data_IF_418284485879
#
_entry.id   IF_418284485879
#
_cell.length_a   1.000
_cell.length_b   1.000
_cell.length_c   1.000
_cell.angle_alpha   90.00
_cell.angle_beta   90.00
_cell.angle_gamma   90.00
#
_symmetry.space_group_name_H-M   'P 1'
#
loop_
_entity.id
_entity.type
_entity.pdbx_description
1 polymer ?
#
# COMPACT_ATOMS: atom_id res chain seq x y z
N UNK A 1 2.74 -10.72 12.58
CA UNK A 1 4.02 -10.20 13.41
C UNK A 1 4.13 -8.85 13.74
N UNK A 2 4.98 -8.88 14.98
CA UNK A 2 4.17 -7.46 15.74
C UNK A 2 6.41 -7.63 15.94
N UNK A 3 6.71 -6.25 15.39
CA UNK A 3 7.81 -5.88 15.44
C UNK A 3 7.92 -4.86 17.12
N UNK A 4 8.42 -4.64 17.87
CA UNK A 4 8.26 -4.45 19.17
C UNK A 4 8.96 -2.86 19.12
N UNK A 5 8.43 -1.48 19.37
CA UNK A 5 9.36 -0.67 19.09
C UNK A 5 9.39 0.29 20.87
N UNK A 6 8.85 -0.26 21.78
CA UNK A 6 8.55 -0.03 22.81
C UNK A 6 8.32 -1.38 24.07
N UNK A 7 9.18 -1.08 24.97
CA UNK A 7 8.88 -2.54 25.99
C UNK A 7 7.04 -3.53 25.80
N UNK A 8 7.26 -4.34 25.89
CA UNK A 8 5.93 -5.32 25.98
C UNK A 8 5.89 -6.35 26.95
N UNK A 9 4.92 -5.69 28.07
CA UNK A 9 4.79 -6.74 29.23
C UNK A 9 3.48 -6.69 29.66
N UNK A 10 2.87 -7.63 30.45
CA UNK A 10 1.89 -7.48 30.93
C UNK A 10 1.25 -5.95 31.55
N UNK A 11 2.20 -5.58 31.95
CA UNK A 11 1.89 -3.82 32.18
C UNK A 11 1.44 -2.91 31.47
N UNK A 12 2.44 -2.96 30.41
CA UNK A 12 2.68 -2.33 29.27
C UNK A 12 1.41 -2.58 28.43
N UNK A 13 0.95 -3.54 28.44
CA UNK A 13 -0.28 -4.25 27.51
C UNK A 13 0.65 -5.34 26.58
N UNK A 14 1.32 -5.89 26.49
CA UNK A 14 1.57 -6.76 25.54
C UNK A 14 1.01 -7.59 24.83
N UNK A 15 1.10 -7.95 23.72
CA UNK A 15 0.28 -8.71 22.77
C UNK A 15 0.12 -10.12 23.69
N UNK A 16 -1.33 -10.98 23.58
CA UNK A 16 -1.73 -12.00 24.48
C UNK A 16 -1.74 -12.57 23.45
N UNK A 17 -1.60 -14.29 23.42
CA UNK A 17 -1.63 -15.02 22.84
C UNK A 17 -1.83 -16.05 23.24
N UNK A 18 -3.20 -17.10 23.33
CA UNK A 18 -3.03 -18.75 23.40
C UNK A 18 -2.24 -19.50 22.51
N UNK A 19 -1.29 -20.11 23.54
CA UNK A 19 -0.63 -21.21 22.89
C UNK A 19 -1.34 -22.41 22.08
N UNK A 20 -1.33 -22.92 21.03
CA UNK A 20 -2.00 -24.00 20.65
C UNK A 20 -3.14 -23.54 19.98
N UNK A 21 -3.76 -22.75 20.32
CA UNK A 21 -5.34 -22.17 19.43
C UNK A 21 -5.35 -22.19 17.87
N UNK A 22 -4.08 -22.16 17.16
CA UNK A 22 -4.25 -21.76 15.69
C UNK A 22 -4.37 -23.49 15.18
N UNK A 23 -4.59 -24.26 16.37
CA UNK A 23 -5.88 -25.63 15.76
C UNK A 23 -6.81 -26.13 15.98
N UNK A 24 -7.25 -24.94 16.55
CA UNK A 24 -8.95 -24.27 16.86
C UNK A 24 -9.19 -24.53 15.20
N UNK A 25 -10.26 -25.23 14.90
CA UNK A 25 -10.80 -24.77 13.35
C UNK A 25 -12.14 -23.85 13.78
N UNK A 26 -12.97 -23.74 15.23
CA UNK A 26 -13.63 -22.95 15.12
C UNK A 26 -12.78 -21.43 15.29
N UNK A 27 -13.95 -20.13 14.78
CA UNK A 27 -13.50 -18.75 15.58
C UNK A 27 -13.84 -18.87 17.19
N UNK A 28 -13.44 -18.19 17.93
CA UNK A 28 -13.87 -17.90 19.32
C UNK A 28 -14.86 -17.42 19.57
N UNK A 29 -15.83 -18.56 20.08
CA UNK A 29 -17.57 -17.92 20.30
C UNK A 29 -17.46 -16.64 21.64
N UNK A 30 -18.66 -16.33 22.43
CA UNK A 30 -18.53 -15.58 23.28
C UNK A 30 -18.03 -15.98 24.52
N UNK A 31 -18.58 -17.19 24.89
CA UNK A 31 -18.12 -18.04 26.15
C UNK A 31 -16.39 -18.02 26.23
N UNK A 32 -15.79 -18.03 24.36
CA UNK A 32 -14.23 -18.53 24.53
C UNK A 32 -13.85 -16.98 25.44
N UNK A 33 -14.13 -16.21 25.79
CA UNK A 33 -13.81 -14.85 26.50
C UNK A 33 -12.69 -15.27 27.92
N UNK A 34 -13.43 -15.21 28.48
CA UNK A 34 -12.88 -16.02 29.82
C UNK A 34 -12.01 -16.82 30.14
N UNK A 35 -12.09 -17.93 28.94
CA UNK A 35 -11.20 -19.39 28.99
C UNK A 35 -9.93 -18.59 28.37
N UNK A 36 -9.85 -17.86 27.55
CA UNK A 36 -8.72 -17.10 26.46
C UNK A 36 -7.83 -16.31 27.85
N UNK A 37 -8.75 -15.26 29.15
CA UNK A 37 -8.06 -14.65 29.77
C UNK A 37 -7.37 -15.62 30.21
N UNK A 38 -7.58 -16.70 30.88
CA UNK A 38 -6.93 -17.66 31.48
C UNK A 38 -5.67 -18.62 31.12
N UNK A 39 -6.04 -18.32 29.85
CA UNK A 39 -4.94 -19.45 28.69
C UNK A 39 -4.00 -18.89 28.08
N UNK A 40 -4.46 -17.34 28.02
CA UNK A 40 -3.25 -16.78 27.30
C UNK A 40 -2.05 -16.09 27.68
N UNK A 41 -0.89 -16.12 27.19
CA UNK A 41 0.22 -15.27 27.52
C UNK A 41 0.66 -14.33 26.63
N UNK A 42 1.62 -13.66 27.42
CA UNK A 42 1.43 -12.26 27.43
C UNK A 42 2.73 -12.24 26.58
N UNK A 43 3.04 -12.30 25.24
CA UNK A 43 4.27 -11.90 24.38
C UNK A 43 5.24 -10.81 25.21
N UNK A 44 6.07 -11.07 25.55
CA UNK A 44 7.28 -9.91 26.79
C UNK A 44 8.36 -9.64 25.68
N UNK A 45 9.02 -8.79 25.69
CA UNK A 45 9.98 -8.05 24.86
C UNK A 45 10.52 -6.47 24.74
N UNK A 46 11.69 -6.91 24.68
CA UNK A 46 11.86 -5.34 24.64
C UNK A 46 11.85 -4.65 22.71
N UNK A 47 12.38 -3.46 23.30
CA UNK A 47 12.55 -2.45 21.74
C UNK A 47 13.63 -3.04 20.83
N UNK A 48 13.18 -4.11 19.52
CA UNK A 48 14.32 -4.23 18.80
C UNK A 48 13.54 -5.57 18.51
N UNK A 49 13.08 -6.58 19.59
CA UNK A 49 12.16 -7.61 19.74
C UNK A 49 11.17 -8.14 18.64
N UNK A 50 11.19 -9.06 17.77
CA UNK A 50 9.63 -9.57 16.98
C UNK A 50 9.56 -10.68 17.64
N UNK A 51 8.01 -10.50 17.49
CA UNK A 51 6.87 -11.27 17.89
C UNK A 51 6.53 -12.41 16.61
N UNK A 52 6.66 -13.32 16.36
CA UNK A 52 6.03 -14.22 15.48
C UNK A 52 5.06 -15.15 15.66
N UNK A 53 4.03 -15.18 15.62
CA UNK A 53 3.13 -15.78 15.66
C UNK A 53 2.03 -16.53 13.91
N UNK A 54 1.54 -17.80 14.22
CA UNK A 54 0.41 -17.86 13.11
C UNK A 54 -0.73 -17.20 13.09
N UNK A 55 -1.13 -16.82 11.66
CA UNK A 55 -2.85 -16.27 11.71
C UNK A 55 -3.53 -16.51 12.43
N UNK A 56 -4.10 -17.84 12.67
CA UNK A 56 -5.16 -18.78 12.96
C UNK A 56 -4.86 -18.14 14.92
N UNK A 57 -3.82 -18.32 15.20
CA UNK A 57 -3.87 -18.60 16.49
C UNK A 57 -4.66 -17.40 17.19
N UNK A 58 -5.42 -17.42 17.97
CA UNK A 58 -6.32 -17.05 19.29
C UNK A 58 -5.15 -15.80 19.71
N UNK A 59 -5.36 -14.26 19.52
CA UNK A 59 -4.51 -13.26 20.44
C UNK A 59 -5.56 -12.26 20.14
N UNK A 60 -5.06 -11.34 21.17
CA UNK A 60 -5.78 -9.82 21.61
C UNK A 60 -4.41 -8.99 22.15
N UNK A 61 -4.82 -7.77 22.10
CA UNK A 61 -4.29 -6.50 22.63
C UNK A 61 -4.43 -6.78 24.38
N UNK A 62 -3.43 -6.73 24.89
CA UNK A 62 -3.34 -6.49 26.34
C UNK A 62 -3.62 -5.59 27.07
N UNK A 63 -4.28 -5.39 27.91
CA UNK A 63 -4.46 -3.61 28.36
C UNK A 63 -3.33 -2.89 29.17
N UNK A 64 -3.25 -1.69 28.78
CA UNK A 64 -1.82 -1.36 28.95
C UNK A 64 -2.30 -0.53 30.14
N UNK A 65 -2.17 -0.41 31.39
CA UNK A 65 -2.13 0.29 32.93
C UNK A 65 -0.69 0.94 33.25
N UNK A 66 0.29 0.80 32.26
CA UNK A 66 1.52 1.60 32.44
C UNK A 66 1.04 2.92 32.21
N UNK A 67 2.15 4.25 32.32
CA UNK A 67 2.12 5.68 32.30
C UNK A 67 2.80 5.60 30.52
N UNK A 68 3.34 4.50 29.97
CA UNK A 68 3.81 4.90 28.84
C UNK A 68 3.14 4.33 27.46
N UNK A 69 2.74 5.09 25.73
CA UNK A 69 2.14 4.47 25.11
C UNK A 69 3.25 3.10 24.64
N UNK A 70 2.06 1.93 24.45
CA UNK A 70 3.08 0.53 23.97
C UNK A 70 2.80 0.88 22.62
N UNK A 71 4.08 0.71 21.89
CA UNK A 71 4.36 0.99 20.14
C UNK A 71 4.79 0.10 19.74
N UNK A 72 4.46 -0.59 18.41
CA UNK A 72 4.59 -1.80 17.44
C UNK A 72 4.85 -0.97 16.05
N UNK A 73 5.26 -2.11 15.53
CA UNK A 73 5.17 -2.15 14.14
C UNK A 73 4.36 -3.40 13.56
N UNK A 74 3.58 -3.57 12.66
CA UNK A 74 2.74 -4.76 12.18
C UNK A 74 3.05 -5.13 11.10
N UNK A 75 3.61 -6.10 11.03
CA UNK A 75 3.76 -7.16 9.48
C UNK A 75 2.99 -8.16 9.13
N UNK A 76 2.01 -8.13 7.94
CA UNK A 76 1.35 -9.62 7.65
C UNK A 76 2.10 -10.22 6.73
N UNK A 77 2.59 -11.19 6.21
CA UNK A 77 2.77 -12.17 5.49
C UNK A 77 1.68 -13.44 5.02
N UNK A 78 0.95 -13.04 3.51
CA UNK A 78 -0.18 -13.87 3.48
C UNK A 78 0.64 -14.56 2.17
N UNK A 79 -0.15 -15.82 1.81
CA UNK A 79 0.50 -16.54 0.77
C UNK A 79 0.09 -15.73 -0.84
N UNK A 80 0.93 -15.80 -1.71
CA UNK A 80 0.76 -14.86 -2.84
C UNK A 80 -1.02 -14.75 -3.70
N UNK A 81 -1.85 -15.84 -3.37
CA UNK A 81 -3.04 -15.86 -3.98
C UNK A 81 -3.92 -14.93 -3.30
N UNK A 82 -3.46 -14.57 -1.52
CA UNK A 82 -4.42 -13.82 -1.13
C UNK A 82 -4.14 -12.48 -0.66
N UNK A 83 -4.99 -11.48 -1.06
CA UNK A 83 -4.81 -10.02 -1.75
C UNK A 83 -4.41 -8.85 -0.16
N UNK A 84 -3.68 -8.16 -0.31
CA UNK A 84 -3.07 -7.73 0.51
C UNK A 84 -4.24 -6.25 0.87
N UNK A 85 -4.08 -6.55 2.67
CA UNK A 85 -4.70 -5.54 3.39
C UNK A 85 -4.48 -3.62 2.50
N UNK A 86 -3.49 -3.55 2.39
CA UNK A 86 -2.89 -1.92 2.02
C UNK A 86 -2.25 -2.60 0.47
N UNK A 87 -3.02 -1.68 -0.66
CA UNK A 87 -2.62 -1.45 -1.64
C UNK A 87 -1.06 -0.45 -2.03
N UNK A 88 -0.13 -1.57 -1.88
CA UNK A 88 1.23 -0.84 -2.06
C UNK A 88 1.26 -0.07 -3.74
N UNK A 89 0.72 -1.16 -4.29
CA UNK A 89 1.01 -0.36 -5.98
C UNK A 89 0.15 0.94 -6.33
N UNK A 90 -0.76 1.31 -5.11
CA UNK A 90 -1.39 2.75 -5.32
C UNK A 90 -1.25 3.72 -4.26
N UNK A 91 -0.32 3.39 -3.26
CA UNK A 91 0.25 3.66 -2.29
C UNK A 91 1.95 4.63 -2.29
N UNK A 92 2.79 3.35 -2.83
CA UNK A 92 4.12 3.71 -3.09
C UNK A 92 4.28 4.02 -4.72
N UNK A 93 5.17 5.26 -4.61
CA UNK A 93 5.30 6.24 -5.55
C UNK A 93 6.20 5.42 -6.71
N UNK A 94 6.25 6.20 -8.00
CA UNK A 94 7.21 4.91 -9.03
C UNK A 94 8.17 5.47 -9.02
N UNK A 95 8.57 6.53 -8.56
CA UNK A 95 9.82 6.86 -7.59
C UNK A 95 10.45 6.33 -6.15
N UNK A 96 9.94 5.87 -5.53
CA UNK A 96 10.28 4.66 -4.31
C UNK A 96 10.30 3.49 -5.22
N UNK A 97 9.06 3.55 -5.71
CA UNK A 97 9.35 1.23 -6.14
C UNK A 97 10.70 1.44 -6.81
N UNK A 98 11.21 1.94 -7.92
CA UNK A 98 11.99 1.56 -8.72
C UNK A 98 13.15 1.47 -8.01
N UNK A 99 13.38 2.37 -6.73
CA UNK A 99 14.47 2.27 -5.90
C UNK A 99 15.00 0.92 -5.02
N UNK A 100 13.74 -0.10 -4.60
CA UNK A 100 13.67 -0.92 -4.17
C UNK A 100 14.04 -2.04 -4.84
N UNK A 101 15.05 -3.07 -4.45
CA UNK A 101 15.03 -4.51 -5.15
C UNK A 101 14.32 -5.35 -5.06
N UNK A 102 14.59 -6.18 -6.47
CA UNK A 102 13.47 -6.91 -7.19
C UNK A 102 12.66 -7.78 -6.20
N UNK A 103 13.13 -8.66 -5.37
CA UNK A 103 12.58 -9.22 -4.12
C UNK A 103 11.44 -8.40 -3.32
N UNK A 104 11.82 -7.04 -2.73
CA UNK A 104 11.00 -6.24 -2.39
C UNK A 104 10.02 -5.35 -3.24
N UNK A 105 9.61 -5.69 -4.20
CA UNK A 105 8.61 -4.82 -5.38
C UNK A 105 7.63 -6.34 -5.77
N UNK A 106 8.34 -7.62 -5.84
CA UNK A 106 7.73 -8.77 -5.65
C UNK A 106 6.76 -9.07 -4.13
N UNK A 107 7.51 -8.83 -2.83
CA UNK A 107 6.76 -9.04 -2.16
C UNK A 107 5.37 -7.79 -1.61
N UNK A 108 5.90 -6.86 -2.13
CA UNK A 108 5.00 -5.69 -1.90
C UNK A 108 3.86 -5.23 -3.02
N UNK A 109 3.71 -6.41 -4.23
CA UNK A 109 2.71 -6.29 -5.22
C UNK A 109 2.94 -5.58 -6.22
N UNK A 110 4.46 -4.80 -6.29
CA UNK A 110 4.58 -3.78 -7.38
C UNK A 110 4.81 -4.69 -8.49
N UNK A 111 4.98 -5.61 -8.29
CA UNK A 111 5.27 -6.58 -10.00
C UNK A 111 4.43 -7.01 -10.55
N UNK A 112 3.87 -6.72 -11.61
CA UNK A 112 2.59 -7.26 -11.73
C UNK A 112 2.57 -8.79 -12.09
N UNK A 113 3.24 -9.87 -11.20
CA UNK A 113 3.03 -11.26 -10.80
C UNK A 113 1.95 -11.51 -9.62
N UNK A 114 1.16 -10.65 -9.40
CA UNK A 114 -0.31 -11.01 -8.38
C UNK A 114 -1.59 -11.68 -9.27
N UNK A 115 -1.90 -12.28 -8.87
CA UNK A 115 -2.79 -13.05 -9.74
C UNK A 115 -4.67 -12.30 -9.86
N UNK A 116 -4.45 -11.14 -8.80
CA UNK A 116 -5.38 -10.20 -8.60
C UNK A 116 -5.36 -9.05 -8.90
N UNK A 117 -5.03 -8.81 -10.54
CA UNK A 117 -5.67 -7.32 -10.89
C UNK A 117 -7.15 -6.91 -11.24
N UNK A 118 -7.78 -6.64 -10.25
CA UNK A 118 -8.93 -6.35 -9.99
C UNK A 118 -9.31 -4.73 -9.92
N UNK A 119 -8.77 -4.18 -10.90
CA UNK A 119 -8.56 -3.17 -11.36
C UNK A 119 -10.22 -2.78 -12.20
N UNK A 120 -11.30 -4.20 -11.80
CA UNK A 120 -12.24 -4.02 -13.29
C UNK A 120 -13.12 -3.51 -12.08
N UNK A 121 -13.12 -4.06 -10.68
CA UNK A 121 -14.55 -3.80 -9.82
C UNK A 121 -14.43 -3.23 -8.50
N UNK A 122 -13.86 -2.16 -8.31
CA UNK A 122 -13.73 -0.74 -7.07
C UNK A 122 -14.82 0.44 -8.29
N UNK A 123 -16.19 -0.34 -7.70
CA UNK A 123 -17.06 1.12 -8.57
C UNK A 123 -16.75 2.24 -7.59
N UNK A 124 -15.96 2.63 -6.77
CA UNK A 124 -16.06 3.44 -5.83
C UNK A 124 -14.08 3.90 -6.18
N UNK A 125 -13.71 4.54 -7.32
CA UNK A 125 -12.45 4.46 -7.69
C UNK A 125 -12.09 5.94 -6.39
N UNK A 126 -10.61 6.51 -6.53
CA UNK A 126 -10.10 7.01 -5.02
C UNK A 126 -11.05 8.31 -5.33
N UNK A 127 -11.34 8.83 -4.00
CA UNK A 127 -12.52 10.22 -3.43
C UNK A 127 -11.80 11.43 -4.40
N UNK A 128 -10.64 11.33 -4.91
CA UNK A 128 -9.79 12.22 -5.94
C UNK A 128 -9.64 11.41 -7.50
N UNK A 129 -9.99 11.04 -8.23
CA UNK A 129 -9.50 9.91 -9.35
C UNK A 129 -8.78 10.96 -10.38
N UNK A 130 -9.21 12.35 -10.38
CA UNK A 130 -8.77 13.27 -11.54
C UNK A 130 -6.94 13.27 -10.88
N UNK A 131 -7.19 13.76 -9.51
CA UNK A 131 -5.63 14.08 -8.94
C UNK A 131 -4.98 12.85 -8.76
N UNK A 132 -5.25 11.69 -8.32
CA UNK A 132 -4.30 9.91 -8.70
C UNK A 132 -4.18 10.06 -10.00
N UNK A 133 -5.42 10.40 -11.20
CA UNK A 133 -4.62 10.02 -12.30
C UNK A 133 -4.03 10.75 -12.89
N UNK A 134 -3.34 12.17 -12.70
CA UNK A 134 -2.94 13.03 -12.78
C UNK A 134 -1.06 13.10 -12.41
N UNK A 135 -1.53 12.66 -10.86
CA UNK A 135 -0.03 12.13 -10.46
C UNK A 135 0.17 10.84 -11.08
N UNK A 136 -0.43 9.99 -11.34
CA UNK A 136 0.04 8.57 -12.05
C UNK A 136 0.42 8.83 -13.32
N UNK A 137 -0.18 9.86 -14.09
CA UNK A 137 -0.11 10.05 -15.38
C UNK A 137 1.20 11.23 -15.37
N UNK A 138 2.03 11.65 -14.29
CA UNK A 138 2.89 12.52 -14.30
C UNK A 138 4.21 11.50 -13.45
N UNK A 139 4.10 11.04 -13.22
CA UNK A 139 5.06 9.52 -12.57
C UNK A 139 5.33 9.00 -13.83
N UNK A 140 4.22 8.52 -14.81
CA UNK A 140 4.76 7.71 -16.28
C UNK A 140 5.02 8.64 -16.82
N UNK A 141 4.86 9.84 -17.24
CA UNK A 141 5.74 11.21 -17.66
C UNK A 141 7.03 11.37 -17.45
N UNK A 142 7.07 11.39 -16.29
CA UNK A 142 8.58 11.85 -15.56
C UNK A 142 9.34 10.64 -15.60
N UNK A 143 9.32 9.32 -14.89
CA UNK A 143 10.08 8.24 -14.80
C UNK A 143 9.30 6.68 -15.57
N UNK A 144 8.12 7.21 -16.30
CA UNK A 144 8.09 5.85 -17.00
C UNK A 144 7.17 4.75 -16.41
N UNK A 145 6.37 4.04 -17.01
CA UNK A 145 5.85 2.56 -16.78
C UNK A 145 7.08 1.61 -16.48
N UNK A 146 6.86 0.58 -15.41
CA UNK A 146 7.50 -0.79 -15.48
C UNK A 146 6.75 -1.76 -16.48
N UNK A 147 7.54 -2.01 -17.65
CA UNK A 147 6.93 -2.61 -18.19
C UNK A 147 6.85 -4.47 -17.89
N UNK A 148 6.42 -5.08 -18.34
CA UNK A 148 6.46 -6.64 -17.75
C UNK A 148 7.66 -7.14 -18.42
N UNK A 149 8.10 -6.51 -19.56
CA UNK A 149 9.33 -7.20 -20.19
C UNK A 149 10.88 -6.33 -19.70
N UNK A 150 12.01 -6.81 -19.64
CA UNK A 150 12.85 -6.56 -18.96
C UNK A 150 13.74 -6.26 -20.45
N UNK A 151 14.07 -4.94 -20.53
CA UNK A 151 14.70 -3.86 -21.83
C UNK A 151 13.45 -3.49 -22.38
N UNK A 152 12.12 -3.58 -22.21
CA UNK A 152 11.11 -3.09 -22.96
C UNK A 152 10.73 -2.07 -21.94
N UNK A 153 11.15 -0.53 -21.99
CA UNK A 153 11.35 0.49 -21.28
C UNK A 153 10.08 1.54 -22.65
N UNK A 154 8.95 1.00 -22.51
CA UNK A 154 7.67 2.02 -23.15
C UNK A 154 8.62 3.81 -22.51
N UNK A 155 8.59 3.71 -23.60
CA UNK A 155 9.49 5.10 -24.01
C UNK A 155 8.22 6.52 -23.74
N UNK A 156 9.16 7.57 -23.12
CA UNK A 156 8.16 8.23 -22.50
C UNK A 156 7.61 8.70 -23.95
N UNK A 157 7.98 8.69 -24.95
CA UNK A 157 6.83 9.34 -26.57
C UNK A 157 5.92 7.98 -26.34
N UNK A 158 5.47 7.30 -25.90
CA UNK A 158 4.26 6.12 -25.81
C UNK A 158 3.69 5.93 -24.64
N UNK A 159 4.30 7.07 -23.98
CA UNK A 159 2.82 7.28 -22.28
C UNK A 159 2.38 8.86 -23.49
N UNK A 160 3.11 9.19 -23.39
CA UNK A 160 2.59 10.76 -24.79
C UNK A 160 1.85 10.59 -25.85
N UNK A 161 1.37 9.51 -26.24
CA UNK A 161 0.58 8.62 -27.47
C UNK A 161 -0.36 8.21 -27.07
N UNK A 162 -0.62 7.53 -25.72
CA UNK A 162 -1.61 7.16 -25.07
C UNK A 162 -2.22 8.27 -24.19
N UNK A 163 -1.45 9.43 -24.18
CA UNK A 163 -2.26 10.69 -23.71
C UNK A 163 -3.20 11.46 -24.98
N UNK A 164 -2.48 11.49 -25.93
CA UNK A 164 -2.58 11.93 -27.76
C UNK A 164 -3.84 11.11 -28.13
N UNK A 165 -4.29 9.95 -27.62
CA UNK A 165 -4.89 9.41 -28.64
C UNK A 165 -6.40 9.22 -28.35
N UNK A 166 -6.99 9.47 -26.83
CA UNK A 166 -7.95 10.55 -26.06
C UNK A 166 -8.38 11.52 -26.09
N UNK A 167 -7.41 12.40 -26.99
CA UNK A 167 -7.58 13.87 -27.20
C UNK A 167 -8.00 14.25 -28.09
N UNK A 168 -7.33 13.33 -28.98
CA UNK A 168 -7.51 13.72 -30.49
C UNK A 168 -9.05 12.81 -30.75
N UNK A 169 -9.62 11.70 -30.05
CA UNK A 169 -10.81 11.34 -30.62
C UNK A 169 -11.91 12.36 -29.39
N UNK A 170 -11.84 12.79 -28.20
CA UNK A 170 -11.86 14.16 -27.62
C UNK A 170 -12.44 15.33 -29.06
N UNK A 171 -11.28 15.66 -29.52
CA UNK A 171 -11.25 16.67 -30.64
C UNK A 171 -12.45 16.02 -32.06
N UNK A 172 -12.70 14.83 -32.10
CA UNK A 172 -13.48 14.43 -33.49
C UNK A 172 -14.47 14.21 -33.08
N UNK A 173 -15.08 14.20 -31.55
CA UNK A 173 -16.81 14.15 -31.12
C UNK A 173 -17.41 15.34 -30.15
N UNK A 174 -16.59 16.23 -29.66
CA UNK A 174 -16.84 17.43 -28.52
C UNK A 174 -15.91 18.30 -28.42
N UNK A 175 -15.14 19.29 -29.24
CA UNK A 175 -14.51 20.16 -29.17
C UNK A 175 -14.16 20.85 -28.22
N UNK A 176 -15.54 21.26 -27.39
CA UNK A 176 -15.37 22.22 -26.19
C UNK A 176 -14.94 21.18 -25.44
N UNK A 177 -15.26 20.08 -25.26
CA UNK A 177 -14.39 19.72 -23.51
C UNK A 177 -12.81 19.18 -23.90
N UNK A 178 -12.54 18.80 -25.57
CA UNK A 178 -11.35 18.43 -26.09
C UNK A 178 -10.40 19.56 -25.63
N UNK A 179 -10.89 20.87 -25.78
CA UNK A 179 -10.57 22.12 -25.37
C UNK A 179 -10.18 22.47 -24.07
N UNK A 180 -10.99 21.90 -22.63
CA UNK A 180 -11.30 22.16 -21.70
C UNK A 180 -10.26 21.27 -21.02
N UNK A 181 -9.86 20.36 -21.34
CA UNK A 181 -8.64 19.06 -20.97
C UNK A 181 -7.72 19.31 -21.80
N UNK A 182 -7.54 20.09 -22.59
CA UNK A 182 -5.91 20.32 -23.72
C UNK A 182 -5.35 21.49 -22.49
N UNK A 183 -6.35 22.53 -21.80
CA UNK A 183 -5.69 23.61 -21.37
C UNK A 183 -5.61 23.40 -20.04
N UNK A 184 -6.29 22.44 -19.64
CA UNK A 184 -5.86 21.70 -18.08
C UNK A 184 -5.15 21.07 -18.00
N UNK A 185 -4.68 20.27 -18.86
CA UNK A 185 -3.05 19.13 -18.89
C UNK A 185 -2.03 20.32 -19.53
N UNK A 186 -2.42 21.40 -20.01
CA UNK A 186 -1.29 22.40 -20.40
C UNK A 186 -1.17 23.17 -19.27
N UNK A 187 -1.98 24.00 -18.58
CA UNK A 187 -1.71 24.50 -17.50
C UNK A 187 -1.24 23.30 -16.11
N UNK A 188 -1.40 22.12 -15.82
CA UNK A 188 -0.70 21.63 -15.13
C UNK A 188 0.51 21.04 -15.68
N UNK A 189 0.97 20.98 -16.65
CA UNK A 189 2.74 20.63 -17.28
C UNK A 189 2.97 21.93 -16.74
N UNK A 190 2.45 23.52 -17.17
CA UNK A 190 3.17 24.72 -17.13
C UNK A 190 3.62 25.00 -15.18
N UNK A 191 2.81 24.82 -14.20
CA UNK A 191 2.43 24.77 -13.28
C UNK A 191 3.65 23.73 -12.56
N UNK A 192 3.63 22.53 -12.79
CA UNK A 192 4.32 21.37 -12.98
C UNK A 192 5.67 22.04 -13.55
N UNK A 193 6.02 22.62 -14.10
CA UNK A 193 7.32 23.20 -14.51
C UNK A 193 7.74 24.07 -14.00
N UNK A 194 6.65 25.13 -12.85
CA UNK A 194 7.30 26.51 -12.68
C UNK A 194 7.82 25.95 -11.17
N UNK A 195 7.14 24.85 -10.45
CA UNK A 195 7.31 24.08 -9.08
C UNK A 195 8.28 23.41 -9.28
N UNK A 196 9.16 23.16 -10.15
CA UNK A 196 10.13 22.63 -10.80
C UNK A 196 11.58 23.55 -10.69
N UNK A 197 12.01 24.90 -11.59
CA UNK A 197 12.08 25.64 -11.56
C UNK A 197 12.79 26.89 -9.79
N UNK A 198 11.20 26.58 -8.87
CA UNK A 198 11.36 27.13 -7.92
C UNK A 198 12.27 26.47 -6.88
N UNK A 199 11.88 25.28 -6.88
CA UNK A 199 13.06 23.66 -6.34
C UNK A 199 14.39 23.64 -6.90
N UNK A 200 14.65 24.35 -7.65
CA UNK A 200 16.26 24.13 -8.44
C UNK A 200 16.85 25.51 -8.75
N UNK A 201 16.08 26.82 -8.20
CA UNK A 201 16.88 27.84 -7.71
C UNK A 201 17.68 27.58 -6.86
N UNK A 202 19.01 27.41 -6.55
CA UNK A 202 20.20 27.84 -5.78
C UNK A 202 20.71 28.80 -6.09
#
# INVERSE_FOLDING_TARGET
>A
MVFMLSPFNKRTGGTMLEPGSHRNHTMPGVHDGEAFVERAVAINGQPGDLGVFYGHAWHSKGLNVGRIPRRSLQASVYPYFIKQLQSCGYTISNRVARTLPRHMQNRLGLTGYTSFKHTGQSDKGPHRPLQVAALMLWDALRYGYPTRRPGLQLSRWCALSLLAAPLLLLLGRRCGEALKLLLAVSAGLLLGFSLILEKFQM
#
